data_IF_929815399696
#
_entry.id   IF_929815399696
#
_cell.length_a   1.000
_cell.length_b   1.000
_cell.length_c   1.000
_cell.angle_alpha   90.00
_cell.angle_beta   90.00
_cell.angle_gamma   90.00
#
_symmetry.space_group_name_H-M   'P 1'
#
loop_
_entity.id
_entity.type
_entity.pdbx_description
1 polymer ?
#
# COMPACT_ATOMS: atom_id res chain seq x y z
N UNK A 1 -8.78 3.39 10.11
CA UNK A 1 -10.44 3.12 10.84
C UNK A 1 -11.15 4.24 10.09
N UNK A 2 -10.84 5.57 10.05
CA UNK A 2 -11.79 6.40 9.84
C UNK A 2 -12.17 6.63 8.18
N UNK A 3 -10.91 6.12 7.62
CA UNK A 3 -11.14 5.94 5.64
C UNK A 3 -12.30 5.45 5.66
N UNK A 4 -12.38 3.94 6.41
CA UNK A 4 -12.77 3.11 5.51
C UNK A 4 -14.47 3.19 6.01
N UNK A 5 -14.94 3.89 7.40
CA UNK A 5 -16.10 4.17 7.51
C UNK A 5 -16.53 5.43 6.73
N UNK A 6 -15.23 6.12 6.35
CA UNK A 6 -16.07 7.50 5.47
C UNK A 6 -16.56 6.84 3.98
N UNK A 7 -15.88 5.34 3.46
CA UNK A 7 -16.01 4.63 2.45
C UNK A 7 -17.09 4.24 2.99
N UNK A 8 -17.82 3.60 3.60
CA UNK A 8 -19.06 2.99 3.63
C UNK A 8 -20.50 4.51 3.95
N UNK A 9 -20.31 5.02 4.09
CA UNK A 9 -20.70 6.37 4.38
C UNK A 9 -21.22 6.53 3.51
N UNK A 10 -20.27 6.67 2.86
CA UNK A 10 -20.24 7.13 0.53
C UNK A 10 -21.06 6.20 0.13
N UNK A 11 -21.04 5.11 0.50
CA UNK A 11 -21.61 3.77 -0.34
C UNK A 11 -20.51 3.61 -1.73
N UNK A 12 -19.31 3.98 -1.37
CA UNK A 12 -18.46 3.94 -2.11
C UNK A 12 -18.39 2.17 -2.74
N UNK A 13 -18.04 1.92 -4.05
CA UNK A 13 -17.77 0.87 -4.53
C UNK A 13 -16.47 -0.04 -4.56
N UNK A 14 -14.99 1.21 -4.39
CA UNK A 14 -13.86 0.63 -4.72
C UNK A 14 -13.24 1.26 -3.65
N UNK A 15 -12.39 1.18 -2.94
CA UNK A 15 -11.49 1.70 -1.91
C UNK A 15 -9.76 1.99 -2.57
N UNK A 16 -9.33 3.13 -2.70
CA UNK A 16 -8.04 3.04 -3.13
C UNK A 16 -7.65 4.36 -2.36
N UNK A 17 -6.78 3.75 -0.69
CA UNK A 17 -6.33 4.85 -0.15
C UNK A 17 -4.80 5.28 -0.92
N UNK A 18 -5.14 6.62 -0.48
CA UNK A 18 -4.07 7.73 -1.23
C UNK A 18 -3.51 8.15 0.75
N UNK A 19 -2.57 8.96 0.14
CA UNK A 19 -1.29 9.54 1.44
C UNK A 19 -0.79 8.48 2.33
N UNK A 20 -0.70 7.56 1.86
CA UNK A 20 0.19 6.59 2.48
C UNK A 20 1.49 5.98 2.21
N UNK A 21 2.71 6.71 2.90
CA UNK A 21 3.69 5.94 2.71
C UNK A 21 4.81 7.27 2.00
N UNK A 22 4.23 8.89 1.80
CA UNK A 22 5.39 9.68 1.70
C UNK A 22 5.86 10.19 2.30
N UNK A 23 5.23 10.22 3.53
CA UNK A 23 5.99 11.25 4.86
C UNK A 23 6.16 10.13 6.12
N UNK A 24 7.17 10.43 6.74
CA UNK A 24 7.69 9.82 8.32
C UNK A 24 7.04 10.49 9.20
N UNK A 25 5.67 10.14 9.35
CA UNK A 25 5.11 11.10 10.29
C UNK A 25 4.44 10.53 11.83
N UNK A 26 5.01 9.14 11.56
CA UNK A 26 4.88 8.55 13.13
C UNK A 26 5.55 6.97 12.87
N UNK A 27 5.98 6.45 14.15
CA UNK A 27 7.04 5.72 14.73
C UNK A 27 7.36 4.05 13.86
N UNK A 28 5.56 4.26 13.30
CA UNK A 28 5.50 2.72 12.86
C UNK A 28 6.57 2.52 11.40
N UNK A 29 6.22 1.22 11.15
CA UNK A 29 6.84 1.02 9.38
C UNK A 29 6.13 1.83 8.88
N UNK A 30 6.71 2.23 7.75
CA UNK A 30 6.15 3.00 6.55
C UNK A 30 4.97 2.09 5.96
N UNK A 31 4.63 0.74 5.66
CA UNK A 31 3.93 0.27 5.12
C UNK A 31 2.63 -0.51 6.05
N UNK A 32 2.73 -0.15 7.42
CA UNK A 32 1.93 -0.59 8.35
C UNK A 32 0.39 -0.31 7.88
N UNK A 33 0.46 1.48 7.94
CA UNK A 33 -0.84 1.81 7.29
C UNK A 33 -1.80 0.66 6.17
N UNK A 34 -0.89 0.18 5.06
CA UNK A 34 -1.25 -0.69 3.55
C UNK A 34 -1.68 -1.76 4.47
N UNK A 35 -1.10 -2.32 5.51
CA UNK A 35 -1.44 -3.62 6.36
C UNK A 35 -2.75 -3.43 7.04
N UNK A 36 -2.70 -3.05 7.77
CA UNK A 36 -4.10 -1.91 8.38
C UNK A 36 -5.34 -2.46 7.80
N UNK A 37 -5.41 -1.31 7.00
CA UNK A 37 -6.34 -0.97 5.79
C UNK A 37 -6.68 -2.26 5.49
N UNK A 38 -5.60 -2.93 4.38
CA UNK A 38 -5.90 -4.21 3.86
C UNK A 38 -6.90 -5.24 5.15
N UNK A 39 -6.56 -5.26 6.14
CA UNK A 39 -6.89 -6.66 6.69
C UNK A 39 -8.86 -6.04 7.41
N UNK A 40 -8.49 -4.28 7.79
CA UNK A 40 -10.16 -3.96 7.70
C UNK A 40 -10.89 -4.04 6.46
N UNK A 41 -10.25 -3.69 5.08
CA UNK A 41 -11.18 -3.96 4.25
C UNK A 41 -11.71 -5.42 3.66
N UNK A 42 -10.83 -6.18 3.91
CA UNK A 42 -11.25 -8.18 4.33
C UNK A 42 -12.24 -7.91 5.38
N UNK A 43 -12.00 -7.79 6.51
CA UNK A 43 -13.12 -8.11 7.62
C UNK A 43 -14.64 -6.98 7.11
N UNK A 44 -14.93 -6.22 6.25
CA UNK A 44 -15.93 -5.67 6.20
C UNK A 44 -16.28 -5.53 4.51
N UNK A 45 -15.75 -6.89 3.89
CA UNK A 45 -15.94 -6.98 2.29
C UNK A 45 -15.90 -5.91 1.75
N UNK A 46 -14.93 -4.85 2.11
CA UNK A 46 -14.93 -3.90 1.31
C UNK A 46 -13.96 -4.11 -0.21
N UNK A 47 -13.92 -4.09 -1.03
CA UNK A 47 -13.26 -3.98 -2.71
C UNK A 47 -12.51 -3.00 -2.56
N UNK A 48 -11.03 -3.02 -2.19
CA UNK A 48 -9.52 -2.45 -2.22
C UNK A 48 -8.65 -2.55 -3.10
N UNK A 49 -8.03 -1.38 -3.46
CA UNK A 49 -7.26 -1.64 -4.96
C UNK A 49 -5.96 -0.77 -4.21
N UNK A 50 -4.89 -1.69 -4.34
CA UNK A 50 -3.51 -0.42 -4.11
C UNK A 50 -2.65 -0.95 -5.14
N UNK A 51 -2.60 0.13 -6.08
CA UNK A 51 -1.90 0.09 -7.43
C UNK A 51 -0.45 0.21 -6.77
N UNK A 52 0.55 -0.08 -7.43
CA UNK A 52 1.88 0.28 -7.45
C UNK A 52 2.38 1.25 -7.58
N UNK A 53 3.36 2.14 -7.09
CA UNK A 53 3.52 3.93 -7.14
C UNK A 53 4.06 3.63 -8.85
N UNK A 54 3.38 5.05 -9.07
CA UNK A 54 3.29 5.29 -11.08
C UNK A 54 2.71 4.21 -11.75
N UNK A 55 2.03 2.95 -10.83
CA UNK A 55 1.07 2.44 -12.14
C UNK A 55 -0.35 3.24 -12.58
N UNK A 56 -0.46 3.22 -13.74
CA UNK A 56 -2.17 3.57 -14.26
C UNK A 56 -2.69 2.28 -13.15
N UNK A 57 -4.46 3.28 -13.00
CA UNK A 57 -5.64 3.05 -12.46
C UNK A 57 -6.55 3.02 -13.25
N UNK A 58 -7.41 1.98 -14.19
CA UNK A 58 -8.35 2.56 -14.29
C UNK A 58 -9.87 1.87 -13.74
N UNK A 59 -10.80 3.15 -13.38
CA UNK A 59 -11.84 3.43 -12.89
C UNK A 59 -13.00 2.45 -13.46
N UNK A 60 -13.21 1.72 -14.96
CA UNK A 60 -13.81 0.93 -15.10
C UNK A 60 -13.53 -0.99 -15.06
N UNK A 61 -12.04 -1.28 -14.41
CA UNK A 61 -11.69 -2.02 -14.89
C UNK A 61 -10.38 -2.31 -13.33
N UNK A 62 -11.25 -1.40 -11.82
CA UNK A 62 -10.53 -1.88 -11.03
C UNK A 62 -9.82 -3.04 -10.61
N UNK A 63 -8.12 -3.42 -10.20
CA UNK A 63 -8.27 -4.57 -9.69
C UNK A 63 -7.85 -4.69 -8.29
N UNK A 64 -8.04 -5.64 -7.77
CA UNK A 64 -7.47 -6.20 -6.09
C UNK A 64 -6.70 -5.82 -6.24
N UNK A 65 -6.45 -5.21 -4.75
CA UNK A 65 -5.53 -4.67 -3.88
C UNK A 65 -4.26 -6.20 -3.96
N UNK A 66 -3.21 -5.63 -4.47
CA UNK A 66 -1.73 -6.06 -4.57
C UNK A 66 -0.70 -5.42 -3.00
N UNK A 67 -0.30 -6.26 -2.51
CA UNK A 67 0.69 -6.33 -1.40
C UNK A 67 2.23 -6.02 -2.02
N UNK A 68 2.21 -5.17 -2.84
CA UNK A 68 3.96 -4.28 -3.48
C UNK A 68 4.70 -4.24 -2.40
N UNK A 69 4.72 -3.75 -1.73
CA UNK A 69 5.50 -3.39 -0.53
C UNK A 69 5.79 -4.10 0.25
N UNK A 70 5.40 -5.46 0.14
CA UNK A 70 6.06 -6.74 0.78
C UNK A 70 7.25 -7.09 0.29
N UNK A 71 7.29 -7.11 -1.01
CA UNK A 71 8.18 -7.13 -1.92
C UNK A 71 9.85 -6.20 -1.85
N UNK A 72 9.13 -4.66 -1.46
CA UNK A 72 10.36 -3.54 -1.79
C UNK A 72 11.46 -4.20 -0.20
N UNK A 73 11.35 -4.49 0.35
CA UNK A 73 12.10 -4.61 1.34
C UNK A 73 13.30 -5.87 1.55
N UNK A 74 12.72 -7.12 -0.01
CA UNK A 74 14.14 -8.01 -0.30
C UNK A 74 14.90 -7.36 -1.27
N UNK A 75 14.77 -6.37 -2.03
CA UNK A 75 15.07 -5.40 -2.92
C UNK A 75 16.44 -4.93 -2.06
N UNK A 76 16.44 -4.70 -0.89
CA UNK A 76 17.75 -3.74 -0.09
C UNK A 76 18.67 -4.91 0.36
N UNK A 77 19.13 -5.55 -0.41
CA UNK A 77 20.18 -6.35 -0.09
C UNK A 77 21.54 -5.67 -0.13
N UNK A 78 22.39 -5.49 -0.09
CA UNK A 78 23.71 -4.51 0.10
C UNK A 78 24.48 -5.27 -0.62
N UNK A 79 24.48 -4.40 -2.31
CA UNK A 79 25.89 -4.85 -3.02
C UNK A 79 26.61 -4.84 -2.28
N UNK A 80 27.34 -5.88 -2.31
CA UNK A 80 28.61 -6.21 -1.72
C UNK A 80 29.61 -5.39 -2.47
N UNK A 81 30.76 -3.62 -2.20
CA UNK A 81 31.23 -3.38 -2.47
C UNK A 81 32.82 -4.34 -3.00
N UNK A 82 32.93 -4.97 -3.47
CA UNK A 82 34.33 -5.38 -3.93
C UNK A 82 35.40 -4.19 -4.16
N UNK A 83 36.02 -4.34 -2.73
CA UNK A 83 37.38 -3.26 -2.70
C UNK A 83 37.92 -3.55 -3.82
N UNK A 84 38.52 -2.88 -4.69
CA UNK A 84 39.88 -2.79 -5.57
C UNK A 84 41.15 -2.22 -4.65
N UNK A 85 41.84 -3.27 -4.84
CA UNK A 85 42.78 -2.71 -3.96
C UNK A 85 44.03 -1.51 -5.08
N UNK A 86 44.21 -0.78 -4.48
CA UNK A 86 45.76 -0.06 -5.26
C UNK A 86 46.93 -0.60 -4.80
#
# INVERSE_FOLDING_TARGET
EQTLQAHLDLRGRWLLPIHNGTFDLAMHAWHEPFDRILALAWEQNVSITTPMMGQPFYLQYPCRAMTWWLGVDEAVAPESTQAHPA
#
